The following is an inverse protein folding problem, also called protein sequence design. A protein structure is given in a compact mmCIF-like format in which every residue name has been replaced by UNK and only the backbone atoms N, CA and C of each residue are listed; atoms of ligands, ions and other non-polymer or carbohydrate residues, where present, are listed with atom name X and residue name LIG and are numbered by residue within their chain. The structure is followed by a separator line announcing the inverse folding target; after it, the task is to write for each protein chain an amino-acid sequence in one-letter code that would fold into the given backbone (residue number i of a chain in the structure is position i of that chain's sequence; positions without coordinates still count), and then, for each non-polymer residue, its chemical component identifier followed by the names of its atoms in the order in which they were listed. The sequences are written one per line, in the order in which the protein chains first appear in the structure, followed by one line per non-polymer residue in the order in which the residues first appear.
data_IF_546461854606
#
_entry.id   IF_546461854606
#
_cell.length_a   1.000
_cell.length_b   1.000
_cell.length_c   1.000
_cell.angle_alpha   90.00
_cell.angle_beta   90.00
_cell.angle_gamma   90.00
#
_symmetry.space_group_name_H-M   'P 1'
#
loop_
_entity.id
_entity.type
_entity.pdbx_description
1 polymer ?
#
# COMPACT_ATOMS: atom_id res chain seq x y z
N UNK A 1 9.24 -0.24 -7.35
CA UNK A 1 8.65 -1.35 -6.79
C UNK A 1 7.45 -0.62 -5.74
N UNK A 2 6.20 -0.92 -5.80
CA UNK A 2 5.28 -0.84 -4.90
C UNK A 2 5.32 -0.29 -3.41
N UNK A 3 5.99 -0.96 -2.43
CA UNK A 3 6.38 -0.96 -1.14
C UNK A 3 7.72 0.40 -1.09
N UNK A 4 8.30 0.72 -1.71
CA UNK A 4 9.44 2.01 -2.10
C UNK A 4 8.12 3.36 -2.33
N UNK A 5 7.33 3.35 -2.94
CA UNK A 5 6.46 3.87 -2.88
C UNK A 5 5.46 4.38 -1.85
N UNK A 6 4.92 3.51 -0.79
CA UNK A 6 3.91 3.30 -0.03
C UNK A 6 5.24 3.94 0.75
N UNK A 7 6.41 3.66 1.32
CA UNK A 7 7.35 4.11 2.76
C UNK A 7 7.76 5.59 2.36
N UNK A 8 7.91 5.88 1.06
CA UNK A 8 8.37 7.14 0.19
C UNK A 8 7.60 8.31 0.72
N UNK A 9 6.02 7.60 0.79
CA UNK A 9 4.24 8.40 1.26
C UNK A 9 3.85 7.51 2.34
N UNK A 10 4.11 7.64 3.63
CA UNK A 10 3.81 6.39 4.98
C UNK A 10 2.59 7.24 4.92
N UNK A 11 2.20 8.73 5.23
CA UNK A 11 0.62 8.93 5.86
C UNK A 11 -0.31 9.40 4.72
N UNK A 12 0.55 9.13 3.32
CA UNK A 12 -0.65 8.84 2.02
C UNK A 12 -1.50 7.64 2.09
N UNK A 13 -2.51 7.44 1.57
CA UNK A 13 -3.40 6.31 1.33
C UNK A 13 -3.21 6.46 -0.01
N UNK A 14 -2.95 4.91 -0.96
CA UNK A 14 -3.26 4.56 -2.28
C UNK A 14 -4.43 4.20 -2.50
N UNK A 15 -4.97 4.08 -3.79
CA UNK A 15 -5.81 3.12 -4.52
C UNK A 15 -4.80 2.58 -5.50
N UNK A 16 -4.94 0.85 -5.78
CA UNK A 16 -4.43 0.35 -6.90
C UNK A 16 -3.95 0.74 -7.91
N UNK A 17 -5.36 1.50 -8.47
CA UNK A 17 -4.77 1.84 -9.81
C UNK A 17 -4.07 3.55 -9.42
N UNK A 18 -4.38 3.76 -8.72
CA UNK A 18 -3.48 5.29 -9.01
C UNK A 18 -1.82 4.43 -8.37
N UNK A 19 -1.33 3.75 -7.74
CA UNK A 19 -0.26 2.94 -7.61
C UNK A 19 0.27 2.56 -9.06
N UNK A 20 -0.43 1.82 -9.81
CA UNK A 20 -0.32 1.02 -11.10
C UNK A 20 -0.04 2.45 -12.33
N UNK A 21 -0.57 3.30 -11.93
CA UNK A 21 -0.23 5.12 -12.96
C UNK A 21 1.15 5.34 -12.70
N UNK A 22 1.41 4.98 -11.99
CA UNK A 22 3.67 5.48 -11.38
C UNK A 22 4.11 4.39 -11.37
N UNK A 23 3.68 2.80 -11.70
CA UNK A 23 4.78 2.06 -11.62
C UNK A 23 4.38 1.21 -13.02
N UNK A 24 3.72 1.67 -13.44
CA UNK A 24 3.62 1.06 -15.34
C UNK A 24 3.21 -0.72 -14.97
N UNK A 25 2.48 -0.75 -14.09
CA UNK A 25 2.01 -2.33 -13.95
C UNK A 25 0.65 -2.37 -13.78
N UNK A 26 0.11 -3.76 -13.92
CA UNK A 26 -1.03 -3.76 -14.28
C UNK A 26 -2.08 -3.73 -12.06
N UNK A 27 -3.01 -3.11 -12.47
CA UNK A 27 -3.80 -2.38 -11.23
C UNK A 27 -4.09 -3.61 -10.57
N UNK A 28 -4.63 -4.93 -11.05
CA UNK A 28 -4.67 -6.45 -11.08
C UNK A 28 -3.13 -6.75 -10.14
N UNK A 29 -1.72 -6.35 -10.63
CA UNK A 29 -0.60 -6.99 -10.05
C UNK A 29 -0.37 -6.28 -8.46
N UNK A 30 -1.21 -5.27 -8.71
CA UNK A 30 -0.60 -4.25 -7.72
C UNK A 30 -1.71 -4.48 -6.59
N UNK A 31 -3.32 -4.62 -6.89
CA UNK A 31 -4.03 -5.03 -5.76
C UNK A 31 -3.15 -6.60 -5.10
N UNK A 32 -2.77 -7.55 -5.91
CA UNK A 32 -2.87 -8.89 -5.25
C UNK A 32 -1.25 -8.68 -4.54
N UNK A 33 -0.54 -7.74 -5.41
CA UNK A 33 0.73 -7.48 -4.00
C UNK A 33 0.26 -6.44 -2.62
N UNK A 34 -0.86 -5.30 -2.61
CA UNK A 34 -0.86 -5.11 -1.89
C UNK A 34 -1.65 -5.84 -0.62
N UNK A 35 -2.56 -6.88 -1.27
CA UNK A 35 -3.32 -8.01 -0.43
C UNK A 35 -2.27 -8.61 0.34
N UNK A 36 -1.26 -9.02 -0.67
CA UNK A 36 0.24 -9.88 0.08
C UNK A 36 0.35 -8.79 1.09
N UNK A 37 0.98 -7.70 1.37
CA UNK A 37 1.60 -6.76 2.00
C UNK A 37 0.29 -6.49 3.13
N UNK A 38 -0.79 -6.47 3.14
CA UNK A 38 -1.57 -6.27 4.18
C UNK A 38 -1.53 -7.29 5.19
N UNK A 39 -1.68 -8.33 4.43
CA UNK A 39 -1.30 -9.88 5.54
C UNK A 39 -0.67 -9.75 6.29
N UNK A 40 0.84 -9.35 5.66
CA UNK A 40 2.07 -9.49 5.76
C UNK A 40 2.29 -8.92 7.33
N UNK A 41 1.23 -7.16 7.41
CA UNK A 41 1.12 -6.20 7.81
C UNK A 41 2.09 -5.08 7.98
N UNK A 42 2.77 -5.13 6.44
CA UNK A 42 3.24 -3.94 5.87
C UNK A 42 2.76 -2.55 5.77
N UNK A 43 1.97 -3.41 5.30
CA UNK A 43 0.14 -2.20 4.88
C UNK A 43 -0.90 -2.60 5.37
N UNK A 44 -1.94 -1.27 5.15
CA UNK A 44 -2.65 -1.58 6.45
C UNK A 44 -4.04 -0.70 5.01
N UNK A 45 -5.32 -1.47 5.28
CA UNK A 45 -6.43 -0.58 4.17
C UNK A 45 -7.13 -0.08 5.16
N UNK A 46 -7.15 1.13 4.43
CA UNK A 46 -7.65 2.55 5.40
C UNK A 46 -9.65 2.92 5.01
N UNK A 47 -9.58 2.79 3.58
CA UNK A 47 -11.19 2.30 3.22
C UNK A 47 -11.06 1.26 2.07
N UNK A 48 -12.65 0.90 2.24
CA UNK A 48 -13.06 -0.34 1.81
C UNK A 48 -13.64 0.07 0.16
N UNK A 49 -14.18 1.52 0.20
CA UNK A 49 -14.68 2.16 -1.28
C UNK A 49 -14.61 3.60 -1.28
N UNK A 50 -13.71 3.86 -2.14
CA UNK A 50 -12.10 3.15 -3.22
C UNK A 50 -11.62 2.29 -2.15
N UNK A 51 -10.75 0.93 -2.35
CA UNK A 51 -10.11 0.49 -1.28
C UNK A 51 -9.06 1.10 -1.50
N UNK A 52 -8.67 1.86 -0.18
CA UNK A 52 -6.98 2.56 -0.06
C UNK A 52 -6.34 1.62 1.05
N UNK A 53 -5.01 1.80 0.47
CA UNK A 53 -3.71 0.83 0.93
C UNK A 53 -2.77 1.84 1.73
N UNK A 54 -2.78 2.02 2.85
CA UNK A 54 -1.58 3.26 3.42
C UNK A 54 -0.31 2.06 4.01
N UNK A 55 0.62 2.93 3.92
CA UNK A 55 1.79 2.05 4.50
C UNK A 55 1.62 1.80 5.94
N UNK A 56 1.88 0.46 6.30
CA UNK A 56 1.85 0.47 8.10
C UNK A 56 3.46 0.72 8.28
N UNK A 57 3.34 1.49 8.80
CA UNK A 57 5.14 2.42 8.88
C UNK A 57 5.55 1.61 11.12
N UNK A 58 4.44 0.78 11.32
CA UNK A 58 4.42 0.32 12.48
C UNK A 58 5.65 -0.88 12.92
N UNK A 59 6.84 -0.21 12.48
CA UNK A 59 7.92 -0.88 13.05
C UNK A 59 7.42 -0.45 14.94
N UNK A 60 8.47 -1.37 15.70
CA UNK A 60 8.07 -1.55 17.29
C UNK A 60 7.88 0.00 17.25
N UNK A 61 6.86 0.84 17.99
CA UNK A 61 7.15 1.85 19.22
C UNK A 61 7.79 1.50 20.05
N UNK A 62 8.78 1.02 20.05
CA UNK A 62 9.82 1.17 21.27
C UNK A 62 9.94 2.12 22.50
N UNK A 63 8.77 2.13 23.26
CA UNK A 63 8.66 2.64 24.54
C UNK A 63 10.02 3.31 24.76
#
# INVERSE_FOLDING_TARGET
MVVAHLQANPDTAYTATGISRIIDRSSGAIANALVKLTAQGTTRQVSDAPRRYQYTARGPQEN
#
